data_IF_243074184959
#
_entry.id   IF_243074184959
#
_cell.length_a   1.000
_cell.length_b   1.000
_cell.length_c   1.000
_cell.angle_alpha   90.00
_cell.angle_beta   90.00
_cell.angle_gamma   90.00
#
_symmetry.space_group_name_H-M   'P 1'
#
loop_
_entity.id
_entity.type
_entity.pdbx_description
1 polymer ?
#
# COMPACT_ATOMS: atom_id res chain seq x y z
N UNK A 1 6.55 -6.02 -18.50
CA UNK A 1 7.57 -6.34 -18.49
C UNK A 1 7.18 -7.74 -17.44
N UNK A 2 6.80 -8.86 -17.70
CA UNK A 2 6.13 -9.63 -16.85
C UNK A 2 7.27 -10.60 -16.66
N UNK A 3 7.81 -11.16 -15.44
CA UNK A 3 8.60 -12.18 -15.04
C UNK A 3 7.96 -13.26 -14.16
N UNK A 4 7.45 -13.99 -14.92
CA UNK A 4 6.68 -15.33 -14.03
C UNK A 4 8.22 -16.51 -13.67
N UNK A 5 8.75 -16.69 -12.33
CA UNK A 5 9.51 -17.33 -11.81
C UNK A 5 9.21 -18.84 -10.83
N UNK A 6 9.00 -19.63 -11.41
CA UNK A 6 8.04 -20.88 -10.78
C UNK A 6 8.87 -21.28 -9.74
N UNK A 7 8.18 -21.85 -8.40
CA UNK A 7 8.84 -22.10 -7.04
C UNK A 7 7.54 -22.35 -6.60
N UNK A 8 7.44 -24.11 -6.54
CA UNK A 8 6.68 -25.10 -5.42
C UNK A 8 5.07 -24.73 -5.15
N UNK A 9 5.18 -26.05 -5.44
CA UNK A 9 3.07 -26.77 -5.80
C UNK A 9 2.41 -26.83 -4.32
N UNK A 10 2.37 -25.95 -3.25
CA UNK A 10 1.81 -25.75 -1.71
C UNK A 10 1.00 -24.94 -1.74
N UNK A 11 1.72 -23.20 -2.32
CA UNK A 11 0.93 -22.23 -2.19
C UNK A 11 -0.17 -21.58 -2.87
N UNK A 12 -0.69 -22.77 -4.22
CA UNK A 12 -1.29 -22.17 -5.55
C UNK A 12 -2.30 -22.02 -5.27
N UNK A 13 -3.12 -22.57 -3.57
CA UNK A 13 -4.88 -21.81 -3.71
C UNK A 13 -4.75 -20.85 -2.58
N UNK A 14 -3.76 -20.28 -2.09
CA UNK A 14 -3.84 -18.51 -1.04
C UNK A 14 -3.05 -17.80 -1.99
N UNK A 15 -2.35 -18.23 -2.91
CA UNK A 15 -1.99 -17.05 -3.73
C UNK A 15 -2.15 -16.70 -4.89
N UNK A 16 -3.19 -17.56 -5.62
CA UNK A 16 -3.94 -16.59 -6.60
C UNK A 16 -5.11 -15.53 -6.10
N UNK A 17 -5.92 -15.84 -5.36
CA UNK A 17 -7.25 -14.64 -4.90
C UNK A 17 -6.02 -13.54 -4.86
N UNK A 18 -4.87 -14.11 -3.90
CA UNK A 18 -4.19 -12.53 -3.36
C UNK A 18 -3.30 -11.67 -4.43
N UNK A 19 -3.09 -12.30 -5.47
CA UNK A 19 -2.54 -11.76 -6.92
C UNK A 19 -3.78 -11.64 -7.71
N UNK A 20 -4.68 -11.78 -7.53
CA UNK A 20 -6.25 -11.42 -8.49
C UNK A 20 -6.77 -9.83 -7.67
N UNK A 21 -6.57 -10.19 -6.50
CA UNK A 21 -7.03 -8.75 -5.91
C UNK A 21 -5.76 -7.91 -5.57
N UNK A 22 -5.00 -8.33 -5.55
CA UNK A 22 -3.73 -7.05 -5.86
C UNK A 22 -4.10 -6.71 -7.31
N UNK A 23 -4.00 -7.29 -8.51
CA UNK A 23 -4.01 -6.71 -10.06
C UNK A 23 -5.24 -5.81 -9.71
N UNK A 24 -6.73 -6.48 -9.41
CA UNK A 24 -7.72 -5.39 -9.29
C UNK A 24 -7.34 -3.88 -8.76
N UNK A 25 -6.68 -4.12 -7.55
CA UNK A 25 -6.11 -2.44 -7.02
C UNK A 25 -5.45 -1.74 -7.66
N UNK A 26 -4.67 -2.21 -8.64
CA UNK A 26 -3.77 -1.93 -9.51
C UNK A 26 -4.74 -1.33 -10.48
N UNK A 27 -5.37 -2.00 -11.04
CA UNK A 27 -6.57 -1.73 -12.44
C UNK A 27 -7.14 -0.64 -11.96
N UNK A 28 -7.77 -0.62 -10.86
CA UNK A 28 -8.91 0.79 -10.30
C UNK A 28 -7.91 1.79 -10.20
N UNK A 29 -6.16 1.78 -9.21
CA UNK A 29 -5.49 3.01 -9.37
C UNK A 29 -5.61 3.55 -10.76
N UNK A 30 -4.68 2.69 -11.54
CA UNK A 30 -4.69 3.05 -13.21
C UNK A 30 -5.62 3.54 -13.38
N UNK A 31 -6.97 3.37 -13.38
CA UNK A 31 -7.72 3.85 -14.02
C UNK A 31 -7.96 5.67 -13.09
N UNK A 32 -8.00 5.46 -12.19
CA UNK A 32 -7.78 7.04 -11.37
C UNK A 32 -6.98 7.78 -11.75
N UNK A 33 -5.69 7.23 -11.98
CA UNK A 33 -4.57 8.11 -12.29
C UNK A 33 -4.96 8.82 -13.95
N UNK A 34 -5.53 8.03 -14.93
CA UNK A 34 -5.98 7.86 -16.48
C UNK A 34 -7.01 9.51 -16.23
N UNK A 35 -7.96 9.20 -15.49
CA UNK A 35 -9.04 9.74 -15.40
C UNK A 35 -8.78 11.46 -14.66
N UNK A 36 -7.81 11.59 -14.02
CA UNK A 36 -7.41 12.64 -13.21
C UNK A 36 -6.17 12.95 -14.42
N UNK A 37 -5.89 12.85 -15.15
CA UNK A 37 -4.36 13.13 -16.06
C UNK A 37 -3.15 12.71 -15.69
N UNK A 38 -3.12 12.32 -14.70
CA UNK A 38 -1.85 11.73 -13.80
C UNK A 38 -1.05 10.92 -13.92
N UNK A 39 0.40 11.32 -14.88
CA UNK A 39 0.92 10.23 -14.75
C UNK A 39 1.69 9.29 -13.37
N UNK A 40 1.70 8.09 -13.74
CA UNK A 40 1.84 7.20 -12.59
C UNK A 40 2.46 5.90 -13.04
N UNK A 41 2.92 4.58 -12.59
CA UNK A 41 3.16 3.15 -12.71
C UNK A 41 2.52 2.82 -11.72
N UNK A 42 2.06 1.70 -11.78
CA UNK A 42 1.86 0.29 -10.62
C UNK A 42 2.46 -0.63 -10.77
N UNK A 43 2.82 -0.89 -9.44
CA UNK A 43 3.99 -2.08 -9.72
C UNK A 43 3.02 -2.67 -8.23
N UNK A 44 2.81 -4.18 -8.47
CA UNK A 44 2.98 -5.36 -7.49
C UNK A 44 4.58 -5.90 -6.98
N UNK A 45 4.79 -5.88 -5.42
CA UNK A 45 6.00 -6.29 -5.23
C UNK A 45 5.94 -7.45 -4.25
N UNK A 46 6.33 -8.55 -4.72
CA UNK A 46 6.44 -9.73 -3.52
C UNK A 46 7.68 -9.36 -2.33
N UNK A 47 7.34 -9.15 -1.24
CA UNK A 47 8.70 -9.29 -0.19
C UNK A 47 9.10 -10.48 -0.23
N UNK A 48 9.11 -11.80 -0.50
CA UNK A 48 10.05 -12.58 -0.48
C UNK A 48 10.60 -12.48 1.03
N UNK A 49 9.63 -12.44 2.23
CA UNK A 49 10.08 -13.02 3.37
C UNK A 49 10.74 -11.77 4.34
N UNK A 50 10.85 -10.47 3.40
CA UNK A 50 11.29 -9.24 4.01
C UNK A 50 9.97 -8.32 4.88
N UNK A 51 9.68 -7.79 5.81
CA UNK A 51 8.40 -7.20 6.06
C UNK A 51 8.30 -6.12 5.32
N UNK A 52 6.97 -5.83 5.19
CA UNK A 52 6.31 -4.77 4.26
C UNK A 52 6.87 -3.42 4.77
N UNK A 53 7.35 -2.97 5.61
CA UNK A 53 7.76 -1.69 6.38
C UNK A 53 8.92 -1.62 5.03
N UNK A 54 9.86 -2.53 5.78
CA UNK A 54 11.16 -2.61 5.18
C UNK A 54 11.13 -2.60 3.19
N UNK A 55 10.20 -3.26 2.97
CA UNK A 55 9.74 -3.29 1.43
C UNK A 55 9.72 -1.97 0.88
N UNK A 56 8.89 -0.97 1.53
CA UNK A 56 8.30 0.06 1.16
C UNK A 56 9.06 1.25 1.25
N UNK A 57 10.14 0.69 2.72
CA UNK A 57 11.25 1.60 2.49
C UNK A 57 12.44 1.58 1.30
N UNK A 58 12.25 0.68 1.50
CA UNK A 58 13.75 0.33 0.11
C UNK A 58 12.50 0.58 -1.46
N UNK A 59 11.98 0.28 -1.50
CA UNK A 59 11.20 1.11 -2.96
C UNK A 59 11.33 2.64 -2.76
N UNK A 60 10.97 3.14 -1.96
CA UNK A 60 10.90 4.60 -1.46
C UNK A 60 12.28 5.17 -2.11
N UNK A 61 13.41 4.49 -1.71
CA UNK A 61 15.07 4.63 -1.84
C UNK A 61 15.28 4.91 -3.62
N UNK A 62 14.72 3.59 -3.94
CA UNK A 62 14.89 3.33 -5.29
C UNK A 62 14.56 4.20 -6.18
N UNK A 63 13.29 4.36 -6.11
CA UNK A 63 12.20 5.39 -6.75
C UNK A 63 12.65 6.97 -6.64
N UNK A 64 13.57 6.98 -5.67
CA UNK A 64 14.16 8.79 -4.98
C UNK A 64 13.34 9.23 -4.40
N UNK A 65 12.12 8.93 -4.18
CA UNK A 65 10.55 9.04 -3.92
C UNK A 65 11.03 10.56 -2.64
N UNK A 66 10.27 12.16 -3.82
CA UNK A 66 9.86 13.14 -2.57
C UNK A 66 9.46 12.77 -1.10
N UNK A 67 8.38 11.89 -1.52
CA UNK A 67 6.79 11.58 -0.62
C UNK A 67 6.40 10.24 -0.66
N UNK A 68 6.01 9.52 0.74
CA UNK A 68 5.51 8.66 0.33
C UNK A 68 3.91 8.38 0.80
N UNK A 69 2.71 8.10 0.37
CA UNK A 69 1.54 8.24 0.62
C UNK A 69 0.92 7.00 0.93
N UNK A 70 0.49 6.84 1.93
CA UNK A 70 -0.12 5.79 2.77
C UNK A 70 -1.42 6.48 2.88
N UNK A 71 -2.45 4.71 2.80
CA UNK A 71 -3.54 4.79 3.68
C UNK A 71 -3.09 4.99 5.41
N UNK A 72 -3.94 4.84 6.07
CA UNK A 72 -4.39 4.60 7.69
C UNK A 72 -4.71 2.88 7.77
N UNK A 73 -5.28 2.19 6.59
CA UNK A 73 -6.75 1.51 6.78
C UNK A 73 -6.50 0.77 5.66
N UNK A 74 -6.39 -0.77 5.34
CA UNK A 74 -6.67 -1.73 4.49
C UNK A 74 -8.27 -1.74 3.71
N UNK A 75 -8.63 -2.23 3.32
CA UNK A 75 -10.04 -2.36 2.86
C UNK A 75 -11.40 -3.10 3.75
N UNK A 76 -10.79 -4.13 4.49
CA UNK A 76 -10.70 -4.66 5.46
C UNK A 76 -10.89 -4.33 6.94
N UNK A 77 -10.13 -3.37 6.74
CA UNK A 77 -9.75 -2.89 8.48
C UNK A 77 -10.93 -2.18 9.36
N UNK A 78 -11.23 -2.59 10.51
CA UNK A 78 -11.69 -2.52 11.68
C UNK A 78 -11.71 -1.12 12.05
N UNK A 79 -13.36 -0.40 12.10
CA UNK A 79 -12.80 1.09 12.41
C UNK A 79 -12.66 1.38 14.00
N UNK A 80 -11.73 2.08 13.67
CA UNK A 80 -10.96 2.78 14.99
C UNK A 80 -10.30 4.12 14.51
N UNK A 81 -9.35 5.17 14.98
CA UNK A 81 -8.47 5.72 14.88
C UNK A 81 -7.24 5.36 15.04
N UNK A 82 -6.93 3.97 14.64
CA UNK A 82 -5.57 3.38 14.43
C UNK A 82 -4.61 3.67 13.42
N UNK A 83 -3.61 3.86 13.40
CA UNK A 83 -2.10 4.17 12.50
C UNK A 83 -2.19 2.89 12.44
N UNK A 84 -2.53 2.33 10.85
CA UNK A 84 -2.06 1.26 10.28
C UNK A 84 -0.65 0.40 11.10
N UNK A 85 -0.73 -0.59 11.20
CA UNK A 85 0.69 -1.61 11.77
C UNK A 85 1.51 -1.40 10.53
N UNK A 86 1.64 -1.25 9.14
CA UNK A 86 2.60 -1.18 8.53
C UNK A 86 3.12 0.75 8.04
N UNK A 87 2.20 1.38 8.18
CA UNK A 87 2.07 2.79 7.84
C UNK A 87 2.85 3.12 9.49
N UNK A 88 2.65 2.87 10.76
CA UNK A 88 3.43 3.15 11.95
C UNK A 88 4.89 2.47 11.61
N UNK A 89 4.66 1.32 10.94
CA UNK A 89 6.25 0.73 10.91
C UNK A 89 7.30 1.74 9.57
N UNK A 90 6.81 1.92 8.77
CA UNK A 90 7.24 3.07 7.63
C UNK A 90 7.49 4.31 8.25
N UNK A 91 6.88 4.87 9.02
CA UNK A 91 7.16 6.82 9.70
C UNK A 91 7.95 6.19 11.00
N UNK A 92 8.33 5.10 11.11
CA UNK A 92 9.66 5.02 11.96
C UNK A 92 11.21 5.16 11.66
N UNK A 93 10.75 4.47 10.25
CA UNK A 93 12.10 3.72 9.44
C UNK A 93 12.33 4.51 8.25
N UNK A 94 11.32 5.13 7.68
CA UNK A 94 12.03 6.01 6.67
C UNK A 94 12.33 7.35 6.82
N UNK A 95 13.54 7.59 6.00
CA UNK A 95 13.77 9.25 5.80
C UNK A 95 12.81 10.07 5.17
N UNK A 96 12.08 9.50 3.79
CA UNK A 96 11.36 10.41 2.81
C UNK A 96 10.09 10.58 3.66
N UNK A 97 9.47 11.95 4.11
CA UNK A 97 8.55 12.67 4.41
C UNK A 97 7.25 11.55 4.00
N UNK A 98 6.36 11.33 5.00
CA UNK A 98 5.03 10.79 4.87
C UNK A 98 3.75 11.19 5.06
N UNK A 99 2.89 11.52 4.53
CA UNK A 99 1.43 11.56 4.10
C UNK A 99 0.90 10.49 4.53
N UNK A 100 0.09 10.52 5.64
CA UNK A 100 -1.09 9.26 5.97
C UNK A 100 -2.14 10.13 5.68
N UNK A 101 -3.45 9.24 4.52
CA UNK A 101 -4.36 10.10 4.07
C UNK A 101 -5.78 9.01 4.72
N UNK A 102 -6.34 9.59 5.62
CA UNK A 102 -7.67 8.74 5.95
C UNK A 102 -8.65 8.97 5.15
N UNK A 103 -9.90 7.94 5.25
CA UNK A 103 -10.99 7.99 4.72
C UNK A 103 -12.21 9.02 5.61
N UNK A 104 -13.01 9.93 4.99
CA UNK A 104 -13.73 11.10 5.68
C UNK A 104 -14.63 10.53 6.65
N UNK A 105 -14.85 9.03 6.63
CA UNK A 105 -15.97 8.16 7.59
C UNK A 105 -15.20 8.36 8.84
N UNK A 106 -13.86 8.47 8.95
CA UNK A 106 -13.25 8.16 10.09
C UNK A 106 -12.84 9.15 11.05
N UNK A 107 -13.39 10.79 10.24
CA UNK A 107 -13.32 11.86 10.79
C UNK A 107 -14.60 12.85 11.28
N UNK A 108 -15.84 11.75 11.32
CA UNK A 108 -17.44 12.18 12.07
C UNK A 108 -17.17 11.71 13.33
N UNK A 109 -16.05 11.12 14.15
CA UNK A 109 -15.65 10.44 15.33
C UNK A 109 -14.76 11.07 16.41
N UNK A 110 -14.42 12.22 15.09
CA UNK A 110 -13.59 13.16 16.12
C UNK A 110 -14.32 14.10 17.11
N UNK A 111 -14.64 14.05 18.36
CA UNK A 111 -15.54 14.63 19.42
C UNK A 111 -14.58 16.41 18.81
N UNK A 112 -15.76 17.17 18.61
CA UNK A 112 -15.13 18.87 18.51
C UNK A 112 -14.61 19.29 19.68
N UNK A 113 -13.07 19.66 19.19
CA UNK A 113 -12.94 20.64 20.51
C UNK A 113 -11.47 19.66 21.12
N UNK A 114 -10.21 19.39 20.19
CA UNK A 114 -9.08 19.57 20.17
C UNK A 114 -8.53 20.54 19.39
#
# INVERSE_FOLDING_TARGET
>A
MVDIGTGLLDQQMRTTASADAAMATLEDARALFEQRGVRGLTRIVDAYGEDIAGVLCRIADECEADLVVMGTHGRHGIGRLLLGSVAEAVLRRTEVPVLLVRRERDLDEIPPGL
#
